data_IF_800869544776
#
_entry.id   IF_800869544776
#
_cell.length_a   1.000
_cell.length_b   1.000
_cell.length_c   1.000
_cell.angle_alpha   90.00
_cell.angle_beta   90.00
_cell.angle_gamma   90.00
#
_symmetry.space_group_name_H-M   'P 1'
#
loop_
_entity.id
_entity.type
_entity.pdbx_description
1 polymer ?
#
# COMPACT_ATOMS: atom_id res chain seq x y z
N UNK A 1 -12.06 -2.71 -9.03
CA UNK A 1 -11.01 -1.39 -8.97
C UNK A 1 -11.99 -0.24 -7.96
N UNK A 2 -13.00 0.72 -8.77
CA UNK A 2 -13.55 1.90 -8.01
C UNK A 2 -14.42 1.44 -6.76
N UNK A 3 -14.16 0.58 -5.97
CA UNK A 3 -14.65 0.04 -4.46
C UNK A 3 -12.78 -0.04 -3.78
N UNK A 4 -12.07 -0.10 -4.10
CA UNK A 4 -10.80 -0.75 -3.23
C UNK A 4 -10.38 0.72 -2.79
N UNK A 5 -10.31 0.18 -1.06
CA UNK A 5 -10.24 0.94 -0.28
C UNK A 5 -8.97 1.34 -0.09
N UNK A 6 -7.91 0.56 -0.15
CA UNK A 6 -6.18 0.76 -0.67
C UNK A 6 -6.03 2.06 -1.88
N UNK A 7 -6.57 1.59 -2.62
CA UNK A 7 -6.64 3.37 -4.18
C UNK A 7 -7.40 4.07 -3.44
N UNK A 8 -8.40 4.48 -3.06
CA UNK A 8 -9.05 5.62 -2.47
C UNK A 8 -8.01 6.29 -1.53
N UNK A 9 -7.46 5.57 -0.09
CA UNK A 9 -6.01 5.82 0.56
C UNK A 9 -5.06 6.72 -0.45
N UNK A 10 -4.29 5.29 -1.45
CA UNK A 10 -3.19 6.28 -1.89
C UNK A 10 -3.60 7.21 -3.11
N UNK A 11 -4.94 7.52 -3.41
CA UNK A 11 -5.52 8.60 -4.19
C UNK A 11 -5.87 9.54 -3.20
N UNK A 12 -5.33 9.80 -1.90
CA UNK A 12 -5.87 10.81 -0.80
C UNK A 12 -7.64 10.88 -0.76
N UNK A 13 -8.52 10.07 -1.49
CA UNK A 13 -9.89 10.08 -1.20
C UNK A 13 -10.39 9.73 0.30
N UNK A 14 -9.37 8.83 0.98
CA UNK A 14 -9.80 8.58 2.59
C UNK A 14 -8.23 8.86 3.12
N UNK A 15 -8.56 10.21 4.07
CA UNK A 15 -7.45 10.41 5.14
C UNK A 15 -6.67 9.11 5.79
N UNK A 16 -5.82 8.80 5.96
CA UNK A 16 -4.39 7.29 6.58
C UNK A 16 -3.50 8.61 7.63
N UNK A 17 -2.97 7.82 8.26
CA UNK A 17 -1.42 7.96 9.22
C UNK A 17 -0.70 7.85 7.68
N UNK A 18 -0.10 8.60 7.21
CA UNK A 18 1.29 7.97 6.39
C UNK A 18 2.47 8.28 6.68
N UNK A 19 2.99 7.52 7.19
CA UNK A 19 4.61 7.48 7.19
C UNK A 19 5.67 7.28 6.34
N UNK A 20 5.33 6.69 5.24
CA UNK A 20 6.24 6.81 3.68
C UNK A 20 5.33 7.14 2.71
N UNK A 21 5.67 8.19 2.01
CA UNK A 21 4.76 8.29 0.38
C UNK A 21 6.35 8.69 -0.55
N UNK A 22 5.67 7.93 -1.46
CA UNK A 22 7.18 8.41 -2.94
C UNK A 22 6.32 7.97 -4.13
N UNK A 23 6.58 8.30 -4.92
CA UNK A 23 5.99 8.21 -6.35
C UNK A 23 5.37 6.98 -6.84
N UNK A 24 5.65 5.86 -6.29
CA UNK A 24 5.22 4.15 -6.12
C UNK A 24 4.48 3.86 -5.75
N UNK A 25 5.00 3.98 -4.00
CA UNK A 25 4.44 3.76 -2.78
C UNK A 25 4.13 4.36 -1.63
N UNK A 26 3.64 3.95 -1.38
CA UNK A 26 2.99 4.60 0.48
C UNK A 26 3.00 3.67 1.45
N UNK A 27 2.95 3.99 2.48
CA UNK A 27 3.22 2.87 3.91
C UNK A 27 2.48 3.97 4.74
N UNK A 28 1.36 3.32 5.36
CA UNK A 28 0.31 3.73 6.29
C UNK A 28 0.50 3.07 7.31
N UNK A 29 0.39 3.58 9.33
CA UNK A 29 0.27 2.73 10.17
C UNK A 29 -1.36 1.97 9.61
N UNK A 30 -1.65 1.00 10.14
CA UNK A 30 -2.86 0.32 10.16
C UNK A 30 -4.23 0.45 11.47
N UNK A 31 -4.76 0.58 11.10
CA UNK A 31 -6.05 0.92 11.80
C UNK A 31 -6.20 0.35 12.92
N UNK A 32 -6.55 -1.24 12.80
CA UNK A 32 -6.78 -2.15 14.00
C UNK A 32 -5.34 -3.19 13.75
N UNK A 33 -3.88 -2.43 14.35
CA UNK A 33 -2.98 -3.09 14.49
C UNK A 33 -2.44 -4.28 15.63
N UNK A 34 -2.05 -5.07 15.16
CA UNK A 34 -1.62 -6.63 16.31
C UNK A 34 0.03 -6.25 17.29
N UNK A 35 0.11 -5.08 16.93
CA UNK A 35 1.86 -4.13 17.45
C UNK A 35 2.04 -3.14 17.38
N UNK A 36 2.59 -2.13 18.30
CA UNK A 36 2.70 -0.85 17.98
C UNK A 36 3.67 -0.48 17.01
N UNK A 37 3.02 0.29 15.89
CA UNK A 37 3.36 0.61 14.72
C UNK A 37 3.40 -0.11 13.75
N UNK A 38 2.70 -1.43 13.57
CA UNK A 38 2.22 -1.75 12.56
C UNK A 38 2.12 -1.29 11.09
N UNK A 39 2.53 -1.23 10.03
CA UNK A 39 2.51 -0.55 9.18
C UNK A 39 1.83 -0.97 7.77
N UNK A 40 1.58 -0.64 6.72
CA UNK A 40 0.55 -1.43 5.40
C UNK A 40 2.04 -0.83 4.40
N UNK A 41 3.04 -1.74 3.98
CA UNK A 41 3.69 -0.84 2.67
C UNK A 41 2.73 -1.43 1.33
N UNK A 42 2.59 -0.85 0.59
CA UNK A 42 1.26 -1.15 -0.60
C UNK A 42 2.14 0.35 -1.72
N UNK A 43 1.79 -0.72 -2.78
CA UNK A 43 2.11 0.04 -4.16
C UNK A 43 0.63 1.07 -4.27
N UNK A 44 0.88 2.01 -5.24
CA UNK A 44 -0.53 3.37 -5.46
C UNK A 44 -0.88 2.31 -6.54
N UNK A 45 0.06 1.98 -7.48
CA UNK A 45 -0.92 1.15 -8.48
C UNK A 45 -1.77 -0.18 -7.72
N UNK A 46 -3.10 -0.79 -8.38
CA UNK A 46 -3.54 -1.30 -7.80
C UNK A 46 -3.33 -2.81 -8.87
N UNK A 47 -3.26 -3.66 -7.78
CA UNK A 47 -2.54 -5.17 -8.23
C UNK A 47 -3.74 -5.91 -7.46
N UNK A 48 -3.91 -7.05 -7.77
CA UNK A 48 -4.80 -8.12 -6.92
C UNK A 48 -3.94 -8.58 -5.56
N UNK A 49 -5.01 -9.10 -4.51
CA UNK A 49 -4.10 -9.97 -3.75
C UNK A 49 -3.06 -10.70 -3.53
N UNK A 50 -3.17 -11.88 -4.82
CA UNK A 50 -2.20 -12.63 -5.07
C UNK A 50 -1.20 -12.22 -5.61
N UNK A 51 0.16 -12.14 -4.81
CA UNK A 51 1.08 -11.70 -4.98
C UNK A 51 2.10 -12.38 -6.05
N UNK A 52 1.69 -13.27 -6.64
CA UNK A 52 1.99 -14.08 -7.75
C UNK A 52 1.82 -13.82 -8.70
N UNK A 53 0.84 -13.10 -8.77
CA UNK A 53 0.52 -12.30 -10.31
C UNK A 53 0.65 -11.21 -10.22
N UNK A 54 1.65 -10.65 -9.70
CA UNK A 54 2.30 -9.16 -9.40
C UNK A 54 3.13 -9.27 -10.17
N UNK A 55 3.88 -8.70 -11.51
CA UNK A 55 5.28 -8.32 -12.54
C UNK A 55 6.35 -8.63 -11.71
N UNK A 56 7.41 -9.44 -11.51
CA UNK A 56 8.47 -9.59 -10.54
C UNK A 56 8.82 -7.97 -10.01
N UNK A 57 9.56 -7.31 -11.47
CA UNK A 57 9.98 -5.65 -10.92
C UNK A 57 9.13 -5.02 -10.24
N UNK A 58 7.85 -4.86 -10.29
CA UNK A 58 7.10 -4.03 -9.03
C UNK A 58 6.84 -4.85 -7.71
N UNK A 59 7.08 -6.15 -7.57
CA UNK A 59 6.87 -6.62 -6.22
C UNK A 59 8.48 -6.53 -5.84
N UNK A 60 9.82 -6.89 -6.71
CA UNK A 60 11.35 -6.83 -5.86
C UNK A 60 11.42 -5.29 -5.66
N UNK A 61 10.56 -3.51 -6.82
CA UNK A 61 10.76 -2.90 -5.99
C UNK A 61 9.99 -2.25 -4.91
N UNK A 62 8.84 -3.16 -4.85
CA UNK A 62 8.08 -3.12 -3.33
C UNK A 62 8.68 -3.79 -1.85
N UNK A 63 9.28 -4.96 -2.64
CA UNK A 63 10.05 -5.32 -1.09
C UNK A 63 11.30 -4.40 -0.88
N UNK A 64 11.91 -4.19 -1.62
CA UNK A 64 13.22 -3.20 -1.47
C UNK A 64 12.95 -1.51 -1.06
N UNK A 65 11.89 -1.57 -1.02
CA UNK A 65 11.52 0.00 -0.56
C UNK A 65 11.61 0.25 1.45
#
# INVERSE_FOLDING_TARGET
>A
MKNCIFCKIAKGEIDSAKVFEDNKFLAILDLNPNTKGMTLVMPKNHFDSDVFLMPEKDFQELVSA
#
